data_IF_560962800119
#
_entry.id   IF_560962800119
#
_cell.length_a   1.000
_cell.length_b   1.000
_cell.length_c   1.000
_cell.angle_alpha   90.00
_cell.angle_beta   90.00
_cell.angle_gamma   90.00
#
_symmetry.space_group_name_H-M   'P 1'
#
loop_
_entity.id
_entity.type
_entity.pdbx_description
1 polymer ?
#
# COMPACT_ATOMS: atom_id res chain seq x y z
N UNK A 1 -14.92 -36.00 6.21
CA UNK A 1 -14.85 -35.33 5.30
C UNK A 1 -15.05 -33.77 5.03
N UNK A 2 -13.95 -32.99 5.01
CA UNK A 2 -13.67 -31.19 5.30
C UNK A 2 -13.99 -30.80 3.75
N UNK A 3 -15.30 -30.19 3.79
CA UNK A 3 -14.93 -29.22 1.80
C UNK A 3 -14.26 -28.61 1.62
N UNK A 4 -13.74 -28.00 0.87
CA UNK A 4 -12.95 -26.66 0.49
C UNK A 4 -13.55 -25.81 1.07
N UNK A 5 -12.99 -25.02 1.66
CA UNK A 5 -13.66 -23.21 2.57
C UNK A 5 -13.41 -22.45 0.97
N UNK A 6 -14.74 -22.71 0.22
CA UNK A 6 -14.54 -21.26 -0.63
C UNK A 6 -14.96 -19.99 -0.26
N UNK A 7 -13.77 -19.38 0.33
CA UNK A 7 -13.99 -18.51 1.14
C UNK A 7 -13.02 -17.19 0.85
N UNK A 8 -12.85 -16.30 0.57
CA UNK A 8 -11.65 -15.17 0.52
C UNK A 8 -10.80 -15.45 1.61
N UNK A 9 -9.97 -15.48 1.12
CA UNK A 9 -8.13 -15.96 2.25
C UNK A 9 -7.87 -14.49 2.21
N UNK A 10 -7.03 -14.34 3.10
CA UNK A 10 -6.23 -12.96 3.08
C UNK A 10 -4.70 -13.71 2.40
N UNK A 11 -4.27 -13.68 1.26
CA UNK A 11 -2.69 -14.34 0.74
C UNK A 11 -1.70 -13.22 1.54
N UNK A 12 -1.66 -12.08 1.64
CA UNK A 12 -0.68 -11.39 2.14
C UNK A 12 -1.41 -10.16 2.88
N UNK A 13 -0.46 -9.14 3.44
CA UNK A 13 -0.30 -7.92 4.07
C UNK A 13 0.90 -7.47 4.36
N UNK A 14 0.88 -6.42 4.39
CA UNK A 14 1.81 -5.35 4.37
C UNK A 14 1.76 -3.62 5.32
N UNK A 15 3.31 -3.89 5.99
CA UNK A 15 2.87 -2.45 6.45
C UNK A 15 3.14 -1.34 5.76
N UNK A 16 2.53 -0.02 5.89
CA UNK A 16 2.47 0.69 5.20
C UNK A 16 3.32 1.91 6.06
N UNK A 17 3.68 2.06 6.88
CA UNK A 17 4.31 3.02 7.95
C UNK A 17 3.37 3.54 9.16
N UNK A 18 3.75 4.16 10.14
CA UNK A 18 2.64 4.10 11.59
C UNK A 18 1.68 5.82 11.54
N UNK A 19 1.94 6.34 10.29
CA UNK A 19 1.32 7.76 10.34
C UNK A 19 1.04 8.11 8.99
N UNK A 20 0.42 7.04 8.54
CA UNK A 20 -0.68 7.13 6.90
C UNK A 20 -1.64 7.54 6.89
N UNK A 21 -2.42 8.17 6.21
CA UNK A 21 -3.53 8.44 5.28
C UNK A 21 -3.52 7.94 4.10
N UNK A 22 -4.64 6.83 3.74
CA UNK A 22 -4.60 6.32 2.87
C UNK A 22 -6.24 7.02 1.73
N UNK A 23 -5.77 7.87 0.68
CA UNK A 23 -6.39 7.98 -0.08
C UNK A 23 -7.60 7.57 -1.02
N UNK A 24 -6.79 6.36 -1.89
CA UNK A 24 -7.01 5.37 -2.44
C UNK A 24 -6.32 4.08 -2.49
N UNK A 25 -7.11 3.10 -2.86
CA UNK A 25 -6.71 1.48 -3.11
C UNK A 25 -7.64 1.34 -4.51
N UNK A 26 -6.17 0.85 -5.24
CA UNK A 26 -6.86 0.47 -6.38
C UNK A 26 -6.41 -1.17 -6.64
N UNK A 27 -6.35 -2.29 -7.25
CA UNK A 27 -6.31 -3.46 -8.17
C UNK A 27 -6.41 -2.97 -9.64
N UNK A 28 -5.29 -2.96 -9.82
CA UNK A 28 -4.94 -2.94 -12.02
C UNK A 28 -3.79 -3.47 -12.08
N UNK A 29 -4.33 -4.34 -13.61
CA UNK A 29 -3.28 -5.18 -14.09
C UNK A 29 -2.56 -5.90 -13.22
N UNK A 30 -2.98 -6.44 -12.41
CA UNK A 30 -2.46 -7.10 -11.19
C UNK A 30 -1.69 -7.14 -10.00
N UNK A 31 -1.71 -5.78 -9.92
CA UNK A 31 -0.91 -4.98 -9.11
C UNK A 31 -1.53 -3.79 -8.32
N UNK A 32 -1.08 -3.79 -7.03
CA UNK A 32 -2.07 -3.27 -6.17
C UNK A 32 -1.52 -1.84 -6.11
N UNK A 33 -2.27 -1.15 -6.46
CA UNK A 33 -1.77 0.85 -6.15
C UNK A 33 -1.88 1.40 -5.14
N UNK A 34 -2.03 1.79 -4.39
CA UNK A 34 -2.10 2.49 -3.17
C UNK A 34 -1.29 4.25 -2.97
N UNK A 35 -2.60 5.16 -3.00
CA UNK A 35 -2.29 6.45 -3.14
C UNK A 35 -2.26 6.74 -1.67
N UNK A 36 -1.50 7.37 -0.81
CA UNK A 36 -1.72 7.76 0.18
C UNK A 36 -0.62 8.98 0.95
N UNK A 37 -0.54 9.41 1.58
CA UNK A 37 0.38 10.78 2.80
C UNK A 37 0.60 10.06 3.75
N UNK A 38 2.17 10.23 3.55
CA UNK A 38 2.76 9.41 4.84
C UNK A 38 3.97 10.61 4.97
N UNK A 39 4.77 10.13 6.39
CA UNK A 39 5.83 10.96 7.04
C UNK A 39 7.03 10.73 6.34
N UNK A 40 7.43 12.03 5.58
CA UNK A 40 8.50 12.37 5.27
C UNK A 40 9.83 11.99 6.23
N UNK A 41 11.25 12.61 5.91
CA UNK A 41 12.37 12.46 6.67
C UNK A 41 12.45 13.55 7.38
N UNK A 42 12.06 14.74 6.98
CA UNK A 42 12.00 16.28 7.98
C UNK A 42 10.53 16.26 7.92
N UNK A 43 9.63 15.60 8.12
CA UNK A 43 8.23 15.71 8.75
C UNK A 43 7.98 15.80 10.14
N UNK A 44 7.57 16.84 10.78
CA UNK A 44 7.51 16.63 12.21
C UNK A 44 6.67 15.46 12.75
N UNK A 45 6.61 14.58 13.66
CA UNK A 45 5.74 13.53 14.37
C UNK A 45 4.54 13.88 14.37
N UNK A 46 3.63 15.01 13.84
CA UNK A 46 2.71 15.57 14.48
C UNK A 46 1.76 15.90 12.68
N UNK A 47 2.36 15.62 11.85
CA UNK A 47 1.99 16.47 10.49
C UNK A 47 2.67 15.71 8.61
N UNK A 48 2.29 14.70 9.02
CA UNK A 48 2.67 13.89 7.36
C UNK A 48 2.63 14.72 6.52
N UNK A 49 3.14 15.26 5.63
CA UNK A 49 3.16 16.06 4.24
C UNK A 49 3.38 15.40 2.81
N UNK A 50 4.04 14.25 3.19
CA UNK A 50 4.58 13.81 1.77
C UNK A 50 3.47 12.71 1.24
N UNK A 51 2.42 13.21 -0.13
CA UNK A 51 2.16 12.20 -1.16
C UNK A 51 2.82 11.45 -2.00
N UNK A 52 2.54 10.31 -1.81
CA UNK A 52 2.71 9.30 -2.35
C UNK A 52 2.21 8.03 -3.04
N UNK A 53 2.62 7.64 -4.28
CA UNK A 53 1.62 6.38 -4.97
C UNK A 53 2.72 5.52 -4.66
N UNK A 54 2.12 4.13 -4.34
CA UNK A 54 2.74 3.13 -4.10
C UNK A 54 2.70 2.02 -5.04
N UNK A 55 2.95 1.25 -5.71
CA UNK A 55 2.70 -0.12 -6.19
C UNK A 55 3.40 -1.62 -5.93
N UNK A 56 2.63 -2.12 -5.49
CA UNK A 56 2.12 -3.17 -5.34
C UNK A 56 2.76 -4.71 -6.03
N UNK A 57 3.23 -5.69 -6.17
CA UNK A 57 2.95 -7.46 -6.97
C UNK A 57 2.78 -8.16 -5.65
N UNK A 58 1.74 -8.81 -6.05
CA UNK A 58 2.01 -10.17 -5.59
C UNK A 58 2.46 -11.31 -5.93
N UNK A 59 4.03 -11.32 -4.81
CA UNK A 59 4.49 -12.73 -5.57
C UNK A 59 4.49 -13.67 -4.57
N UNK A 60 4.34 -14.80 -5.19
CA UNK A 60 3.61 -15.60 -3.85
C UNK A 60 2.49 -15.42 -3.07
N UNK A 61 3.16 -15.49 -1.54
CA UNK A 61 2.12 -14.61 -0.72
C UNK A 61 2.59 -13.58 -0.01
N UNK A 62 3.33 -12.65 -1.03
CA UNK A 62 3.64 -11.42 0.04
C UNK A 62 4.17 -9.99 -1.20
N UNK A 63 3.57 -8.97 -0.74
CA UNK A 63 3.13 -7.82 -1.44
C UNK A 63 4.73 -7.57 -1.57
N UNK A 64 5.26 -7.24 -2.59
CA UNK A 64 6.42 -6.17 -2.85
C UNK A 64 6.76 -5.31 -3.58
N UNK A 65 6.86 -3.86 -3.41
CA UNK A 65 7.11 -2.70 -3.18
C UNK A 65 7.96 -2.88 -4.76
N UNK A 66 7.43 -2.31 -6.14
CA UNK A 66 7.55 -2.33 -7.62
C UNK A 66 8.18 -1.31 -7.90
N UNK A 67 7.13 -0.17 -7.72
CA UNK A 67 7.12 1.29 -7.91
C UNK A 67 7.26 2.05 -6.38
N UNK A 68 7.72 3.36 -6.28
CA UNK A 68 7.12 4.26 -5.69
C UNK A 68 7.08 5.92 -6.10
N UNK A 69 6.36 6.69 -6.10
CA UNK A 69 6.51 7.88 -6.59
C UNK A 69 5.77 8.77 -5.67
N UNK A 70 6.90 10.13 -5.08
CA UNK A 70 6.51 11.29 -4.63
C UNK A 70 5.78 12.56 -5.84
N UNK A 71 4.38 12.49 -4.99
CA UNK A 71 3.60 13.49 -5.53
C UNK A 71 4.09 14.99 -5.30
N UNK A 72 4.53 16.06 -5.82
CA UNK A 72 4.65 17.43 -5.57
C UNK A 72 3.95 17.97 -6.15
N UNK A 73 2.52 17.91 -4.84
CA UNK A 73 1.64 19.60 -5.41
C UNK A 73 2.32 20.80 -5.80
N UNK A 74 2.09 21.09 -7.16
CA UNK A 74 2.88 22.42 -7.41
C UNK A 74 1.67 23.85 -7.23
#
# INVERSE_FOLDING_TARGET
MMEPQDGLVNTASILLGDRVQINSVEIANGQIVVDMVQAGPDDPLCCPTQHVVNTYDLQGDQLVLVNSTVIFDN
#
